data_IF_460083670965
#
_entry.id   IF_460083670965
#
_cell.length_a   1.000
_cell.length_b   1.000
_cell.length_c   1.000
_cell.angle_alpha   90.00
_cell.angle_beta   90.00
_cell.angle_gamma   90.00
#
_symmetry.space_group_name_H-M   'P 1'
#
loop_
_entity.id
_entity.type
_entity.pdbx_description
1 polymer ?
#
# COMPACT_ATOMS: atom_id res chain seq x y z
N UNK A 1 -20.53 2.90 4.98
CA UNK A 1 -20.29 2.87 3.77
C UNK A 1 -18.66 2.15 3.10
N UNK A 2 -19.26 1.27 2.05
CA UNK A 2 -17.61 0.35 0.99
C UNK A 2 -16.66 1.23 0.77
N UNK A 3 -15.65 0.86 0.78
CA UNK A 3 -14.49 1.57 0.11
C UNK A 3 -14.01 0.26 -0.70
N UNK A 4 -13.55 0.60 -1.75
CA UNK A 4 -12.36 -0.48 -2.27
C UNK A 4 -10.89 0.23 -2.77
N UNK A 5 -9.31 -0.41 -2.36
CA UNK A 5 -8.45 0.06 -2.62
C UNK A 5 -7.67 -1.28 -3.63
N UNK A 6 -7.39 0.03 -4.84
CA UNK A 6 -6.59 -0.65 -5.98
C UNK A 6 -5.00 -1.23 -5.40
N UNK A 7 -4.86 -2.40 -4.92
CA UNK A 7 -3.44 -2.89 -4.56
C UNK A 7 -2.52 -4.19 -5.53
N UNK A 8 -3.13 -3.59 -6.76
CA UNK A 8 -2.42 -4.72 -7.81
C UNK A 8 -1.66 -4.23 -8.41
N UNK A 9 -0.70 -5.14 -9.48
CA UNK A 9 0.12 -4.14 -9.86
C UNK A 9 1.91 -4.70 -10.04
N UNK A 10 2.52 -4.73 -11.03
CA UNK A 10 4.09 -5.50 -10.73
C UNK A 10 4.93 -4.55 -10.21
N UNK A 11 5.08 -3.26 -9.96
CA UNK A 11 6.00 -2.66 -8.65
C UNK A 11 7.32 -2.54 -9.71
N UNK A 12 7.39 -2.52 -10.84
CA UNK A 12 8.69 -2.27 -11.72
C UNK A 12 9.49 -1.38 -11.26
N UNK A 13 9.12 -0.11 -11.50
CA UNK A 13 9.38 0.88 -11.36
C UNK A 13 10.77 0.76 -9.61
N UNK A 14 10.01 0.17 -8.46
CA UNK A 14 10.52 0.08 -7.01
C UNK A 14 11.28 -0.86 -6.81
N UNK A 15 11.95 -1.94 -8.01
CA UNK A 15 12.70 -3.03 -7.74
C UNK A 15 13.73 -2.26 -7.39
N UNK A 16 15.02 -3.24 -6.81
CA UNK A 16 14.41 -4.31 -6.00
C UNK A 16 14.09 -4.95 -5.11
N UNK A 17 13.24 -3.45 -4.18
CA UNK A 17 12.06 -3.67 -3.04
C UNK A 17 10.71 -4.54 -3.29
N UNK A 18 10.11 -4.42 -4.65
CA UNK A 18 9.11 -5.21 -4.85
C UNK A 18 9.10 -6.65 -5.50
N UNK A 19 10.14 -7.21 -5.65
CA UNK A 19 10.58 -9.29 -6.17
C UNK A 19 9.86 -9.71 -4.78
N UNK A 20 10.07 -9.00 -3.69
CA UNK A 20 9.69 -10.15 -2.40
C UNK A 20 8.08 -9.41 -1.65
N UNK A 21 7.93 -8.24 -2.17
CA UNK A 21 6.92 -7.74 -1.36
C UNK A 21 5.55 -6.32 -2.48
N UNK A 22 4.64 -6.74 -2.22
CA UNK A 22 3.93 -5.89 -2.96
C UNK A 22 4.22 -4.69 -2.37
N UNK A 23 4.24 -3.70 -3.44
CA UNK A 23 4.22 -2.13 -3.16
C UNK A 23 3.38 -1.78 -2.17
N UNK A 24 1.81 -1.82 -2.25
CA UNK A 24 1.41 -1.18 -1.17
C UNK A 24 1.75 -1.87 0.30
N UNK A 25 2.41 -2.60 0.26
CA UNK A 25 3.06 -3.63 2.07
C UNK A 25 4.80 -2.95 2.05
N UNK A 26 5.17 -2.09 1.12
CA UNK A 26 6.54 -1.48 1.63
C UNK A 26 6.39 -0.44 2.66
N UNK A 27 6.75 -0.58 3.45
CA UNK A 27 7.20 0.45 4.65
C UNK A 27 7.21 1.99 4.76
N UNK A 28 6.92 2.80 5.00
CA UNK A 28 7.01 4.78 5.00
C UNK A 28 6.68 4.78 6.65
N UNK A 29 8.00 5.06 7.44
CA UNK A 29 7.56 5.31 8.62
C UNK A 29 7.54 4.30 10.05
N UNK A 30 8.00 3.01 9.43
CA UNK A 30 7.41 1.79 10.07
C UNK A 30 5.95 1.47 10.17
N UNK A 31 5.33 1.67 8.93
CA UNK A 31 4.08 1.31 8.47
C UNK A 31 3.66 1.16 7.08
N UNK A 32 3.18 0.09 7.11
CA UNK A 32 2.96 -0.54 5.53
C UNK A 32 2.27 0.78 4.83
N UNK A 33 2.97 1.62 3.28
CA UNK A 33 1.96 2.25 2.63
C UNK A 33 0.49 2.01 2.91
N UNK A 34 -0.14 0.81 2.59
CA UNK A 34 -1.98 0.55 2.42
C UNK A 34 -2.24 0.93 3.85
N UNK A 35 -1.48 1.08 4.82
CA UNK A 35 -2.44 1.36 5.91
C UNK A 35 -2.71 3.14 6.32
N UNK A 36 -1.40 3.94 5.94
CA UNK A 36 -1.37 4.97 5.26
C UNK A 36 -2.91 5.34 4.58
N UNK A 37 -3.20 4.58 3.79
CA UNK A 37 -4.49 5.02 3.25
C UNK A 37 -5.69 4.77 3.65
N UNK A 38 -5.43 2.99 4.53
CA UNK A 38 -6.79 2.93 5.18
C UNK A 38 -7.15 4.29 6.49
N UNK A 39 -6.06 4.53 7.13
CA UNK A 39 -6.19 5.63 7.92
C UNK A 39 -6.39 7.00 7.56
N UNK A 40 -6.86 7.51 6.18
CA UNK A 40 -7.14 8.59 5.52
C UNK A 40 -8.36 8.14 5.14
N UNK A 41 -8.98 6.60 5.22
CA UNK A 41 -10.95 7.19 5.35
C UNK A 41 -11.58 7.73 5.98
N UNK A 42 -13.01 8.59 5.44
CA UNK A 42 -13.22 8.78 6.81
C UNK A 42 -14.06 8.14 7.47
N UNK A 43 -13.84 8.61 8.81
CA UNK A 43 -14.53 8.02 10.11
C UNK A 43 -15.88 8.23 10.10
N UNK A 44 -16.48 6.65 10.01
CA UNK A 44 -18.36 6.86 9.98
C UNK A 44 -18.67 6.87 11.49
#
# INVERSE_FOLDING_TARGET
MQAVILAGGFGTRLAPLTYTRAKPMLPILNKPMLHHLIDSLPQE
#
